data_IF_031371249180
#
_entry.id   IF_031371249180
#
_cell.length_a   1.000
_cell.length_b   1.000
_cell.length_c   1.000
_cell.angle_alpha   90.00
_cell.angle_beta   90.00
_cell.angle_gamma   90.00
#
_symmetry.space_group_name_H-M   'P 1'
#
loop_
_entity.id
_entity.type
_entity.pdbx_description
1 polymer ?
#
# COMPACT_ATOMS: atom_id res chain seq x y z
N UNK A 1 28.88 20.32 2.71
CA UNK A 1 27.36 18.59 2.65
C UNK A 1 26.02 19.69 3.46
N UNK A 2 25.85 19.67 4.61
CA UNK A 2 25.07 20.36 5.43
C UNK A 2 24.32 21.96 4.83
N UNK A 3 24.85 22.82 4.13
CA UNK A 3 24.27 23.78 4.03
C UNK A 3 23.71 23.24 2.56
N UNK A 4 23.96 22.58 1.82
CA UNK A 4 23.57 22.03 0.67
C UNK A 4 22.24 21.00 0.83
N UNK A 5 22.53 19.88 2.09
CA UNK A 5 20.66 19.74 2.71
C UNK A 5 20.07 21.11 3.26
N UNK A 6 20.34 21.91 4.11
CA UNK A 6 19.70 22.62 4.29
C UNK A 6 18.92 23.58 3.48
N UNK A 7 19.22 23.83 2.09
CA UNK A 7 18.60 24.53 0.25
C UNK A 7 17.73 23.40 0.17
N UNK A 8 17.29 22.77 0.57
CA UNK A 8 16.11 21.12 0.62
C UNK A 8 15.04 21.43 1.70
N UNK A 9 15.27 21.90 2.39
CA UNK A 9 14.64 22.06 3.51
C UNK A 9 14.15 23.43 4.38
N UNK A 10 14.93 24.48 3.91
CA UNK A 10 14.83 25.62 3.82
C UNK A 10 13.41 26.67 4.34
N UNK A 11 12.20 26.37 3.05
CA UNK A 11 10.78 26.63 3.40
C UNK A 11 10.32 25.87 4.08
N UNK A 12 8.74 26.32 4.04
CA UNK A 12 7.73 25.34 4.33
C UNK A 12 7.03 24.79 3.96
N UNK A 13 7.15 25.49 2.23
CA UNK A 13 6.87 24.89 1.43
C UNK A 13 7.77 23.45 0.74
N UNK A 14 9.09 23.41 0.79
CA UNK A 14 9.88 22.65 0.56
C UNK A 14 10.24 21.35 1.20
N UNK A 15 9.78 21.96 2.73
CA UNK A 15 9.36 20.64 3.91
C UNK A 15 8.45 19.90 3.43
N UNK A 16 7.51 20.17 2.80
CA UNK A 16 5.96 20.16 3.10
C UNK A 16 6.01 18.88 1.42
N UNK A 17 6.62 19.56 0.68
CA UNK A 17 6.70 18.69 -1.09
C UNK A 17 7.68 17.60 -0.53
N UNK A 18 8.65 17.88 0.32
CA UNK A 18 9.63 16.74 0.47
C UNK A 18 9.07 15.45 1.56
N UNK A 19 8.24 15.85 2.37
CA UNK A 19 7.53 15.00 3.09
C UNK A 19 6.95 14.39 2.39
N UNK A 20 5.67 15.02 1.00
CA UNK A 20 4.81 14.33 0.20
C UNK A 20 5.26 13.68 -0.41
N UNK A 21 6.69 13.74 -0.73
CA UNK A 21 7.15 12.78 -1.85
C UNK A 21 7.72 11.48 -1.12
N UNK A 22 8.40 11.61 -0.07
CA UNK A 22 8.80 10.60 0.55
C UNK A 22 7.58 9.78 1.36
N UNK A 23 6.38 10.03 0.97
CA UNK A 23 5.17 9.42 1.82
C UNK A 23 4.77 8.65 0.35
N UNK A 24 5.04 9.09 -0.67
CA UNK A 24 4.27 8.61 -2.39
C UNK A 24 5.29 7.62 -2.47
N UNK A 25 6.79 7.72 -2.27
CA UNK A 25 7.82 6.93 -2.70
C UNK A 25 7.67 5.57 -1.52
N UNK A 26 7.22 6.10 -0.41
CA UNK A 26 7.39 4.84 0.89
C UNK A 26 5.60 4.13 0.22
N UNK A 27 4.89 4.76 -0.03
CA UNK A 27 3.66 3.63 -0.87
C UNK A 27 3.83 3.06 -1.79
N UNK A 28 4.68 3.37 -3.12
CA UNK A 28 4.93 2.80 -3.97
C UNK A 28 5.66 1.60 -3.96
N UNK A 29 6.45 1.75 -2.64
CA UNK A 29 7.47 0.42 -2.44
C UNK A 29 6.72 -0.31 -1.41
N UNK A 30 5.21 0.41 -0.80
CA UNK A 30 4.66 -0.96 -0.32
C UNK A 30 3.77 -1.73 -1.34
N UNK A 31 3.54 -1.11 -2.26
CA UNK A 31 1.98 -1.58 -3.31
C UNK A 31 3.37 -2.59 -4.24
N UNK A 32 4.60 -2.81 -4.51
CA UNK A 32 4.80 -3.10 -5.48
C UNK A 32 5.62 -4.58 -4.92
N UNK A 33 5.34 -5.09 -3.49
CA UNK A 33 5.11 -6.24 -3.60
C UNK A 33 4.11 -6.94 -3.82
N UNK A 34 2.93 -6.33 -3.18
CA UNK A 34 1.59 -6.86 -3.76
C UNK A 34 0.93 -6.97 -4.75
N UNK A 35 1.47 -6.32 -6.00
CA UNK A 35 1.34 -6.59 -7.25
C UNK A 35 2.08 -7.59 -7.72
N UNK A 36 3.71 -7.75 -7.26
CA UNK A 36 4.50 -8.92 -7.59
C UNK A 36 3.11 -10.37 -7.25
N UNK A 37 2.92 -10.44 -5.55
CA UNK A 37 2.03 -11.29 -5.10
C UNK A 37 0.82 -11.61 -6.50
N UNK A 38 0.04 -10.59 -6.59
CA UNK A 38 -1.07 -10.79 -7.51
C UNK A 38 -0.94 -11.24 -8.59
N UNK A 39 0.62 -11.04 -9.22
CA UNK A 39 0.67 -11.35 -10.65
C UNK A 39 0.89 -12.93 -10.46
N UNK A 40 1.89 -13.39 -9.69
CA UNK A 40 2.03 -14.91 -9.03
C UNK A 40 1.04 -15.52 -8.87
N UNK A 41 -0.25 -14.93 -7.69
CA UNK A 41 -1.48 -15.47 -7.69
C UNK A 41 -2.37 -16.10 -9.12
N UNK A 42 -2.14 -15.19 -9.77
CA UNK A 42 -2.53 -15.55 -11.50
C UNK A 42 -2.22 -16.09 -12.21
N UNK A 43 -0.72 -16.80 -12.12
CA UNK A 43 -0.12 -17.69 -12.51
C UNK A 43 -0.02 -19.52 -12.15
N UNK A 44 -1.00 -19.18 -10.81
CA UNK A 44 -1.32 -20.68 -9.83
C UNK A 44 -1.96 -21.85 -10.97
N UNK A 45 -1.39 -22.84 -11.21
CA UNK A 45 -1.75 -23.86 -11.99
C UNK A 45 -2.75 -24.62 -10.66
N UNK A 46 -2.27 -25.25 -9.26
CA UNK A 46 -2.39 -25.71 -8.34
C UNK A 46 -2.27 -25.33 -7.17
N UNK A 47 -2.94 -25.79 -6.45
CA UNK A 47 -3.65 -25.63 -4.74
C UNK A 47 -2.18 -25.43 -3.68
N UNK A 48 -1.28 -26.78 -3.80
CA UNK A 48 -0.09 -26.97 -3.39
C UNK A 48 0.67 -26.01 -4.02
N UNK A 49 1.13 -25.76 -5.05
CA UNK A 49 1.64 -24.27 -5.19
C UNK A 49 1.72 -22.94 -4.74
N UNK A 50 0.38 -22.85 -4.34
CA UNK A 50 -0.05 -21.73 -3.45
C UNK A 50 0.91 -21.47 -2.09
N UNK A 51 0.92 -22.60 -1.61
CA UNK A 51 1.74 -22.88 -0.46
C UNK A 51 2.96 -22.49 -0.20
N UNK A 52 3.73 -23.05 -1.51
CA UNK A 52 5.16 -22.47 -2.46
C UNK A 52 5.09 -21.30 -2.44
N UNK A 53 4.57 -20.36 -3.17
CA UNK A 53 4.08 -19.08 -3.12
C UNK A 53 3.99 -18.21 -1.74
N UNK A 54 3.11 -19.04 -0.96
CA UNK A 54 3.49 -17.90 0.42
C UNK A 54 4.29 -17.85 1.08
N UNK A 55 5.44 -19.08 0.82
CA UNK A 55 6.85 -19.64 1.80
C UNK A 55 7.92 -18.40 1.50
N UNK A 56 7.37 -17.72 -0.03
CA UNK A 56 8.64 -17.06 -0.67
C UNK A 56 9.40 -15.71 0.14
N UNK A 57 10.32 -15.67 0.60
CA UNK A 57 10.52 -14.56 1.74
C UNK A 57 10.24 -13.13 1.02
N UNK A 58 9.73 -12.64 0.23
CA UNK A 58 9.36 -11.53 -0.30
C UNK A 58 7.92 -11.24 -0.34
N UNK A 59 7.27 -12.76 -0.55
CA UNK A 59 6.04 -12.79 -0.54
C UNK A 59 5.02 -13.20 0.94
N UNK A 60 5.63 -13.63 1.56
CA UNK A 60 5.66 -13.73 3.09
C UNK A 60 5.26 -12.61 3.95
N UNK A 61 5.89 -11.88 4.04
CA UNK A 61 6.53 -9.93 4.79
C UNK A 61 5.60 -9.52 3.92
N UNK A 62 4.06 -10.09 3.07
CA UNK A 62 2.86 -9.00 3.13
C UNK A 62 1.92 -8.99 4.10
N UNK A 63 1.07 -8.34 4.00
CA UNK A 63 -0.07 -8.73 5.01
C UNK A 63 -1.25 -9.38 4.57
N UNK A 64 -1.49 -9.37 3.49
CA UNK A 64 -2.43 -10.48 2.68
C UNK A 64 -1.56 -11.56 2.81
N UNK A 65 -0.59 -12.22 2.64
CA UNK A 65 0.01 -13.62 2.79
C UNK A 65 -0.22 -13.83 4.00
N UNK A 66 0.16 -13.00 5.06
CA UNK A 66 0.14 -13.47 6.42
C UNK A 66 -1.21 -13.64 6.67
N UNK A 67 -2.10 -13.23 6.36
CA UNK A 67 -3.52 -13.45 6.87
C UNK A 67 -3.79 -14.80 6.13
N UNK A 68 -3.98 -14.69 4.49
CA UNK A 68 -3.99 -16.11 3.95
C UNK A 68 -3.59 -17.45 4.71
N UNK A 69 -2.03 -17.33 5.39
CA UNK A 69 -1.43 -18.32 6.00
C UNK A 69 -2.20 -18.78 7.30
N UNK A 70 -2.53 -17.73 8.04
CA UNK A 70 -2.80 -18.03 9.27
C UNK A 70 -4.70 -18.44 9.33
N UNK A 71 -5.09 -18.09 7.86
CA UNK A 71 -6.56 -18.28 7.76
C UNK A 71 -6.72 -19.63 7.66
N UNK A 72 -6.02 -20.18 6.66
CA UNK A 72 -5.51 -21.72 6.69
C UNK A 72 -5.27 -22.30 7.61
N UNK A 73 -4.88 -22.01 8.71
CA UNK A 73 -4.22 -22.81 9.54
C UNK A 73 -5.53 -23.24 10.37
N UNK A 74 -6.14 -21.96 10.54
CA UNK A 74 -7.82 -22.04 11.53
C UNK A 74 -8.59 -23.23 10.54
N UNK A 75 -8.60 -24.34 11.35
CA UNK A 75 -9.48 -25.34 10.38
C UNK A 75 -11.17 -25.07 10.64
N UNK A 76 -11.18 -24.07 11.39
CA UNK A 76 -13.02 -23.49 11.38
C UNK A 76 -12.83 -22.17 11.24
N UNK A 77 -13.77 -21.40 10.33
CA UNK A 77 -13.70 -20.31 10.07
C UNK A 77 -14.90 -19.21 11.09
N UNK A 78 -14.81 -18.55 12.04
CA UNK A 78 -15.27 -17.68 12.65
C UNK A 78 -15.13 -16.24 12.47
N UNK A 79 -16.50 -15.48 12.44
CA UNK A 79 -16.04 -14.18 12.10
C UNK A 79 -15.00 -13.16 13.19
N UNK A 80 -15.28 -13.63 14.79
CA UNK A 80 -14.52 -13.39 15.53
C UNK A 80 -13.04 -13.45 15.32
N UNK A 81 -12.76 -15.21 14.88
CA UNK A 81 -11.72 -15.48 14.75
C UNK A 81 -10.66 -14.15 13.59
N UNK A 82 -11.32 -14.39 12.50
CA UNK A 82 -10.72 -14.04 11.20
C UNK A 82 -10.63 -12.13 11.47
N UNK A 83 -11.65 -11.42 12.18
CA UNK A 83 -11.23 -10.61 12.64
C UNK A 83 -10.23 -10.28 13.64
N UNK A 84 -9.51 -11.46 14.56
CA UNK A 84 -8.80 -11.37 15.43
C UNK A 84 -7.30 -11.78 14.47
N UNK A 85 -7.49 -12.58 13.56
CA UNK A 85 -6.38 -12.86 12.65
C UNK A 85 -5.78 -11.37 11.88
N UNK A 86 -6.88 -10.51 11.71
CA UNK A 86 -6.60 -9.54 10.10
C UNK A 86 -5.44 -8.07 11.53
N UNK A 87 -6.50 -8.01 12.94
CA UNK A 87 -5.79 -7.49 13.99
C UNK A 87 -4.16 -8.07 14.22
N UNK A 88 -4.14 -9.09 14.47
CA UNK A 88 -2.95 -9.66 14.66
C UNK A 88 -2.19 -9.80 13.88
N UNK A 89 -2.25 -9.68 12.30
CA UNK A 89 -1.08 -9.54 11.28
C UNK A 89 -0.47 -8.37 11.00
N UNK A 90 -1.31 -7.41 11.82
CA UNK A 90 -1.01 -5.70 10.85
C UNK A 90 0.41 -5.44 11.52
N UNK A 91 1.08 -4.94 11.13
CA UNK A 91 2.72 -4.70 11.59
C UNK A 91 2.67 -3.42 11.86
N UNK A 92 3.64 -2.78 12.41
CA UNK A 92 3.80 -1.36 13.39
C UNK A 92 4.06 -0.82 11.69
N UNK A 93 4.69 -1.30 10.49
CA UNK A 93 5.15 -0.25 9.47
C UNK A 93 3.86 -0.29 8.73
N UNK A 94 2.98 -1.43 8.72
CA UNK A 94 1.59 -1.25 7.64
C UNK A 94 1.25 -0.21 8.70
N UNK A 95 0.56 0.35 9.69
CA UNK A 95 -0.45 1.08 10.68
C UNK A 95 0.33 2.61 10.21
N UNK A 96 1.74 2.47 10.45
CA UNK A 96 2.23 3.68 10.08
C UNK A 96 2.64 4.38 9.20
N UNK A 97 2.30 3.66 7.83
CA UNK A 97 2.39 3.77 6.04
C UNK A 97 0.49 4.45 6.29
N UNK A 98 -0.28 3.72 6.99
CA UNK A 98 -1.67 3.80 6.96
C UNK A 98 -1.66 5.80 7.93
N UNK A 99 -1.19 5.47 9.02
CA UNK A 99 -1.43 7.11 9.27
C UNK A 99 -0.58 7.89 8.83
N UNK A 100 0.55 8.00 8.03
CA UNK A 100 1.55 8.47 7.25
C UNK A 100 0.36 9.13 6.02
N UNK A 101 -0.39 8.14 5.16
CA UNK A 101 -1.43 8.53 4.11
C UNK A 101 -2.85 9.42 4.79
N UNK A 102 -2.91 9.27 6.26
CA UNK A 102 -4.10 9.62 6.87
C UNK A 102 -4.03 11.03 7.24
N UNK A 103 -2.47 11.57 7.74
CA UNK A 103 -1.95 12.49 8.20
C UNK A 103 -1.39 13.63 6.84
N UNK A 104 -0.79 13.08 5.94
CA UNK A 104 0.02 13.80 4.70
C UNK A 104 -0.63 14.26 3.66
N UNK A 105 -1.72 12.67 3.54
CA UNK A 105 -2.53 13.10 2.13
C UNK A 105 -3.78 14.51 2.14
N UNK A 106 -4.20 14.39 3.28
CA UNK A 106 -5.28 15.90 3.14
C UNK A 106 -4.88 16.97 3.77
N UNK A 107 -3.74 17.19 4.17
CA UNK A 107 -2.77 18.05 4.22
C UNK A 107 -2.44 18.77 3.13
N UNK A 108 -1.87 17.86 1.98
CA UNK A 108 -1.06 18.38 1.13
C UNK A 108 -2.72 18.17 -0.46
N UNK A 109 -3.18 17.62 -0.15
CA UNK A 109 -4.00 17.44 -1.64
C UNK A 109 -5.39 18.02 -0.86
N UNK A 110 -6.24 18.21 -1.68
CA UNK A 110 -7.98 18.28 -1.47
C UNK A 110 -8.44 17.47 -0.99
N UNK A 111 -9.27 17.16 -0.12
CA UNK A 111 -10.19 16.45 0.82
C UNK A 111 -10.74 15.31 -0.14
N UNK A 112 -11.01 15.28 -1.18
CA UNK A 112 -11.52 14.30 -2.03
C UNK A 112 -11.06 13.67 -3.12
N UNK A 113 -9.60 13.58 -2.97
CA UNK A 113 -8.31 13.02 -3.36
C UNK A 113 -7.76 11.74 -2.68
N UNK A 114 -7.78 12.05 -1.36
CA UNK A 114 -7.60 11.25 -0.22
C UNK A 114 -9.46 10.44 -0.12
N UNK A 115 -10.26 10.93 -0.12
CA UNK A 115 -11.21 9.54 0.02
C UNK A 115 -11.17 8.64 -1.43
N UNK A 116 -10.98 9.41 -2.44
CA UNK A 116 -11.10 7.86 -3.64
C UNK A 116 -9.78 7.43 -3.32
N UNK A 117 -8.76 7.55 -2.84
CA UNK A 117 -7.42 6.65 -2.49
C UNK A 117 -8.22 5.62 -1.10
N UNK A 118 -8.80 6.25 0.16
CA UNK A 118 -8.79 5.21 0.86
C UNK A 118 -10.55 4.13 0.51
N UNK A 119 -11.07 4.92 -0.24
CA UNK A 119 -12.38 4.16 -1.16
C UNK A 119 -11.74 3.09 -1.75
N UNK A 120 -10.54 2.95 -2.93
CA UNK A 120 -10.35 1.98 -3.15
C UNK A 120 -10.04 1.18 -2.74
N UNK A 121 -8.66 1.12 -1.60
CA UNK A 121 -8.24 0.33 -0.71
C UNK A 121 -9.03 -0.16 0.03
N UNK A 122 -10.46 0.04 0.91
CA UNK A 122 -11.43 -0.08 1.59
C UNK A 122 -12.13 -0.80 0.50
N UNK A 123 -12.63 -1.50 -0.95
CA UNK A 123 -13.02 -1.62 -1.80
C UNK A 123 -11.96 -2.92 -2.06
N UNK A 124 -10.74 -2.80 -2.14
CA UNK A 124 -9.55 -3.78 -2.65
C UNK A 124 -9.97 -4.78 -1.23
N UNK A 125 -9.95 -4.05 0.17
CA UNK A 125 -9.85 -5.12 1.13
C UNK A 125 -11.23 -5.87 1.21
N UNK A 126 -12.29 -5.20 1.24
CA UNK A 126 -13.59 -5.72 1.03
C UNK A 126 -13.91 -7.08 0.07
N UNK A 127 -13.46 -6.66 -1.00
CA UNK A 127 -12.79 -7.62 -2.05
C UNK A 127 -12.10 -8.93 -1.63
N UNK A 128 -11.17 -8.56 -1.47
CA UNK A 128 -10.53 -9.91 -0.87
C UNK A 128 -10.93 -10.64 0.37
N UNK A 129 -11.49 -9.91 1.05
CA UNK A 129 -12.41 -10.58 2.33
C UNK A 129 -13.30 -11.89 1.67
N UNK A 130 -14.01 -11.06 1.20
CA UNK A 130 -15.31 -12.27 0.74
C UNK A 130 -14.78 -13.05 -0.26
N UNK A 131 -13.66 -12.87 -1.10
CA UNK A 131 -13.11 -13.77 -2.02
C UNK A 131 -12.46 -14.93 -0.79
N UNK A 132 -11.96 -14.59 0.44
CA UNK A 132 -11.37 -15.47 1.39
C UNK A 132 -12.53 -16.35 2.18
N UNK A 133 -13.07 -15.41 2.40
CA UNK A 133 -14.86 -16.03 2.94
C UNK A 133 -15.58 -17.11 1.74
N UNK A 134 -15.38 -16.94 0.82
CA UNK A 134 -16.17 -17.79 -0.47
C UNK A 134 -15.44 -19.09 -0.93
N UNK A 135 -13.84 -18.62 -0.44
CA UNK A 135 -12.51 -19.98 -0.81
C UNK A 135 -12.57 -20.67 0.10
N UNK A 136 -12.79 -20.40 1.59
CA UNK A 136 -12.84 -21.15 2.78
C UNK A 136 -14.27 -22.11 2.88
N UNK A 137 -15.35 -21.25 2.56
CA UNK A 137 -16.80 -21.98 2.28
C UNK A 137 -16.30 -22.65 1.26
N UNK A 138 -15.35 -23.10 -0.06
CA UNK A 138 -15.87 -23.73 -1.00
C UNK A 138 -15.74 -25.61 -0.64
N UNK A 139 -16.31 -25.94 -0.95
CA UNK A 139 -16.66 -27.64 -1.30
C UNK A 139 -15.55 -28.70 -1.83
N UNK A 140 -15.38 -27.53 -2.88
CA UNK A 140 -14.10 -28.16 -3.90
C UNK A 140 -12.64 -27.58 -3.95
N UNK A 141 -11.49 -28.48 -3.99
CA UNK A 141 -10.43 -27.81 -4.04
C UNK A 141 -10.32 -27.01 -5.29
N UNK A 142 -10.77 -27.32 -6.65
CA UNK A 142 -10.67 -26.40 -7.52
C UNK A 142 -11.45 -25.15 -7.80
N UNK A 143 -12.61 -24.65 -6.77
CA UNK A 143 -13.38 -23.65 -6.54
C UNK A 143 -12.19 -22.37 -5.37
N UNK A 144 -11.59 -23.37 -4.83
CA UNK A 144 -10.80 -22.67 -3.73
C UNK A 144 -9.53 -21.44 -4.38
N UNK A 145 -8.80 -22.74 -5.77
CA UNK A 145 -8.02 -22.61 -5.96
C UNK A 145 -8.43 -21.05 -7.71
N UNK A 146 -9.62 -20.86 -7.82
CA UNK A 146 -10.04 -19.80 -8.80
C UNK A 146 -10.78 -18.47 -7.89
N UNK A 147 -10.64 -18.78 -6.26
CA UNK A 147 -10.83 -18.18 -5.45
C UNK A 147 -9.71 -17.05 -5.07
N UNK A 148 -8.30 -17.81 -4.90
CA UNK A 148 -7.39 -17.35 -4.96
C UNK A 148 -6.83 -16.42 -5.81
N UNK A 149 -7.01 -17.19 -6.97
CA UNK A 149 -6.63 -16.58 -8.14
C UNK A 149 -7.35 -14.99 -8.48
N UNK A 150 -8.75 -15.02 -7.89
CA UNK A 150 -9.44 -13.66 -8.25
C UNK A 150 -8.78 -13.31 -7.32
N UNK A 151 -8.21 -13.40 -5.72
CA UNK A 151 -7.72 -12.07 -4.92
C UNK A 151 -6.29 -11.94 -6.02
N UNK A 152 -5.76 -12.36 -6.71
CA UNK A 152 -4.69 -12.56 -7.13
C UNK A 152 -5.19 -10.80 -8.37
N UNK A 153 -6.53 -11.39 -8.83
CA UNK A 153 -6.99 -10.25 -10.06
C UNK A 153 -7.47 -8.83 -9.42
N UNK A 154 -7.67 -8.81 -7.99
CA UNK A 154 -8.25 -7.91 -7.33
C UNK A 154 -6.94 -7.03 -7.03
N UNK A 155 -5.78 -7.69 -6.55
CA UNK A 155 -4.72 -6.98 -6.14
C UNK A 155 -3.48 -6.34 -7.22
N UNK A 156 -3.91 -6.94 -8.29
CA UNK A 156 -3.27 -6.59 -9.56
C UNK A 156 -3.82 -5.24 -9.92
N UNK A 157 -5.13 -5.36 -10.44
CA UNK A 157 -6.47 -4.71 -11.18
C UNK A 157 -6.27 -2.76 -9.72
N UNK A 158 -6.96 -3.05 -8.75
CA UNK A 158 -6.49 -1.98 -7.58
C UNK A 158 -4.98 -1.58 -7.72
N UNK A 159 -4.16 -2.84 -7.38
CA UNK A 159 -2.96 -1.85 -7.38
C UNK A 159 -2.12 -1.53 -8.42
N UNK A 160 -2.43 -1.90 -9.86
CA UNK A 160 -2.06 -1.03 -10.92
C UNK A 160 -2.84 -0.10 -11.32
N UNK A 161 -4.27 0.41 -10.74
CA UNK A 161 -4.44 2.21 -10.60
C UNK A 161 -4.38 2.20 -9.79
N UNK A 162 -3.87 2.19 -8.34
CA UNK A 162 -3.14 2.59 -7.52
C UNK A 162 -1.64 3.28 -7.61
N UNK A 163 -1.10 2.29 -8.33
CA UNK A 163 0.17 2.53 -8.70
C UNK A 163 0.29 3.78 -9.89
N UNK A 164 -0.80 3.52 -10.75
CA UNK A 164 -0.59 4.53 -11.84
C UNK A 164 -1.04 5.87 -11.10
N UNK A 165 -1.88 6.15 -10.30
CA UNK A 165 -2.12 6.98 -9.45
C UNK A 165 -1.45 7.98 -8.60
N UNK A 166 -0.77 7.01 -7.65
CA UNK A 166 0.78 7.64 -7.11
C UNK A 166 1.66 8.27 -8.11
N UNK A 167 2.04 7.28 -9.22
CA UNK A 167 3.20 7.66 -10.13
C UNK A 167 2.85 9.30 -10.59
N UNK A 168 1.14 9.18 -10.89
CA UNK A 168 0.59 10.52 -11.58
C UNK A 168 1.28 11.81 -10.53
N UNK A 169 0.75 11.79 -9.18
CA UNK A 169 0.71 12.47 -7.81
C UNK A 169 2.39 12.45 -7.40
N UNK A 170 3.08 11.80 -7.73
CA UNK A 170 4.75 11.58 -7.73
C UNK A 170 5.07 12.67 -8.53
N UNK A 171 4.70 12.49 -10.00
CA UNK A 171 5.32 13.42 -11.01
C UNK A 171 4.71 14.71 -10.86
N UNK A 172 3.61 15.09 -10.12
CA UNK A 172 2.78 16.44 -10.50
C UNK A 172 3.65 17.01 -8.94
N UNK A 173 4.18 16.12 -8.09
CA UNK A 173 4.39 16.90 -6.80
C UNK A 173 6.42 17.26 -7.00
N UNK A 174 6.94 16.66 -7.64
CA UNK A 174 8.30 16.37 -7.93
C UNK A 174 8.72 18.03 -9.09
N UNK A 175 7.22 17.95 -9.87
CA UNK A 175 7.54 19.25 -10.51
C UNK A 175 7.06 20.65 -9.86
N UNK A 176 6.61 20.33 -8.52
CA UNK A 176 6.04 21.18 -7.73
C UNK A 176 7.61 21.89 -6.79
N UNK A 177 7.98 20.77 -6.30
CA UNK A 177 9.16 20.64 -5.60
C UNK A 177 10.60 21.41 -6.09
N UNK A 178 10.47 20.92 -7.79
CA UNK A 178 11.77 21.58 -8.10
C UNK A 178 11.25 23.26 -8.84
N UNK A 179 9.95 23.51 -8.79
CA UNK A 179 9.34 25.38 -8.84
C UNK A 179 9.87 25.54 -7.03
N UNK A 180 9.64 24.73 -6.25
CA UNK A 180 9.82 25.46 -5.13
C UNK A 180 11.18 25.73 -4.54
N UNK A 181 11.87 24.83 -5.41
CA UNK A 181 13.44 24.99 -5.10
C UNK A 181 14.48 25.54 -6.32
N UNK A 182 13.51 26.62 -6.82
CA UNK A 182 14.41 28.01 -7.28
C UNK A 182 14.08 29.08 -6.50
N UNK A 183 13.06 29.06 -5.79
CA UNK A 183 12.97 30.05 -4.69
C UNK A 183 13.75 30.30 -4.02
N UNK A 184 15.05 31.08 -3.49
CA UNK A 184 15.54 30.96 -2.71
C UNK A 184 15.30 32.05 -1.21
N UNK A 185 15.42 31.68 -0.29
CA UNK A 185 15.52 32.66 0.67
C UNK A 185 16.38 33.81 0.60
N UNK A 186 16.17 34.72 0.35
CA UNK A 186 17.39 35.82 0.17
C UNK A 186 16.93 36.10 2.47
N UNK A 187 18.34 35.53 2.95
CA UNK A 187 18.62 36.28 4.39
C UNK A 187 18.29 37.51 4.06
N UNK A 188 17.41 38.29 4.78
CA UNK A 188 17.66 39.89 4.98
C UNK A 188 18.69 39.49 5.96
N UNK A 189 19.91 40.33 6.11
CA UNK A 189 20.67 40.50 7.37
C UNK A 189 20.03 41.75 7.75
N UNK A 190 19.78 41.43 8.94
CA UNK A 190 19.17 42.50 9.83
C UNK A 190 20.18 43.46 10.02
N UNK A 191 20.64 44.31 9.55
CA UNK A 191 21.31 45.65 9.45
C UNK A 191 21.16 46.15 11.10
N UNK A 192 22.22 46.01 11.75
CA UNK A 192 22.28 46.76 13.20
C UNK A 192 22.09 47.98 13.36
#
# INVERSE_FOLDING_TARGET
MIELLDRFVDTRAKRRHLLYLLTLTALILLLLPYLFLGARLLQLTDYPSVFALLKEPLISSTYVSRIILDTISTATFSFSKAAGILLKELRPFEVITFLLVLLVFPAVEKKRSTTVLLLAILLGACGIFYCTWQGLSSTSLLQAVVYIRLIGGILCAVGALLLIYLIFYFVKQLQGYCLALQMQVEEMEENE
#
